data_IF_983661349903
#
_entry.id   IF_983661349903
#
_cell.length_a   1.000
_cell.length_b   1.000
_cell.length_c   1.000
_cell.angle_alpha   90.00
_cell.angle_beta   90.00
_cell.angle_gamma   90.00
#
_symmetry.space_group_name_H-M   'P 1'
#
loop_
_entity.id
_entity.type
_entity.pdbx_description
1 polymer ?
#
# COMPACT_ATOMS: atom_id res chain seq x y z
N UNK A 1 -14.72 -1.21 7.60
CA UNK A 1 -13.88 -2.12 7.40
C UNK A 1 -13.21 -2.87 8.63
N UNK A 2 -13.73 -4.09 9.28
CA UNK A 2 -13.26 -4.33 10.85
C UNK A 2 -12.06 -5.86 9.82
N UNK A 3 -10.84 -5.72 10.39
CA UNK A 3 -9.48 -6.93 10.23
C UNK A 3 -9.66 -7.07 11.47
N UNK A 4 -9.15 -8.56 11.66
CA UNK A 4 -7.74 -9.06 12.73
C UNK A 4 -6.65 -8.48 12.54
N UNK A 5 -6.03 -8.08 13.68
CA UNK A 5 -4.59 -7.61 13.06
C UNK A 5 -3.62 -8.79 13.85
N UNK A 6 -2.79 -9.75 13.94
CA UNK A 6 -2.09 -10.19 14.80
C UNK A 6 -0.51 -8.95 14.73
N UNK A 7 0.14 -8.91 15.36
CA UNK A 7 1.15 -8.16 15.96
C UNK A 7 1.95 -9.39 16.50
N UNK A 8 2.93 -9.44 15.53
CA UNK A 8 3.78 -10.51 16.01
C UNK A 8 4.85 -10.08 17.02
N UNK A 9 6.06 -10.36 17.86
CA UNK A 9 6.87 -9.85 18.81
C UNK A 9 7.93 -9.03 17.78
N UNK A 10 8.01 -8.99 16.76
CA UNK A 10 9.10 -8.52 15.59
C UNK A 10 8.65 -7.68 14.91
N UNK A 11 7.67 -6.90 14.94
CA UNK A 11 6.70 -5.79 14.67
C UNK A 11 6.14 -6.00 12.62
N UNK A 12 5.74 -7.27 12.55
CA UNK A 12 4.93 -7.38 11.51
C UNK A 12 3.50 -7.78 12.08
N UNK A 13 2.84 -7.15 11.40
CA UNK A 13 1.35 -6.65 11.60
C UNK A 13 0.79 -7.91 10.26
N UNK A 14 -0.12 -9.20 11.29
CA UNK A 14 -0.28 -9.89 9.98
C UNK A 14 -1.91 -10.00 9.83
N UNK A 15 -2.69 -9.28 8.71
CA UNK A 15 -4.34 -9.50 8.73
C UNK A 15 -4.95 -10.66 8.56
N UNK A 16 -5.44 -11.13 9.50
CA UNK A 16 -5.54 -12.71 9.12
C UNK A 16 -6.81 -13.12 9.01
N UNK A 17 -7.74 -12.48 8.74
CA UNK A 17 -8.88 -12.27 8.70
C UNK A 17 -9.48 -10.60 8.15
N UNK A 18 -10.30 -10.77 6.87
CA UNK A 18 -11.24 -9.13 6.77
C UNK A 18 -12.05 -9.81 5.58
N UNK A 19 -13.06 -8.63 5.57
CA UNK A 19 -14.05 -9.16 4.56
C UNK A 19 -13.79 -8.61 3.58
N UNK A 20 -14.27 -9.90 2.33
CA UNK A 20 -14.13 -9.68 1.05
C UNK A 20 -13.83 -7.90 0.70
N UNK A 21 -12.75 -7.50 -0.21
CA UNK A 21 -13.57 -6.08 -0.71
C UNK A 21 -13.89 -6.27 -2.16
N UNK A 22 -14.86 -5.86 -2.14
CA UNK A 22 -15.58 -5.89 -2.99
C UNK A 22 -15.56 -3.98 -3.55
N UNK A 23 -15.32 -4.01 -4.60
CA UNK A 23 -15.51 -2.88 -4.92
C UNK A 23 -14.37 -2.41 -6.66
N UNK A 24 -14.52 -1.62 -6.83
CA UNK A 24 -13.86 -1.38 -8.42
C UNK A 24 -12.63 -1.17 -8.50
N UNK A 25 -11.90 -1.27 -9.75
CA UNK A 25 -10.62 -1.26 -9.96
C UNK A 25 -10.24 -0.17 -9.43
N UNK A 26 -9.95 0.80 -9.15
CA UNK A 26 -8.56 2.80 -9.13
C UNK A 26 -8.40 3.15 -10.42
N UNK A 27 -8.63 4.48 -10.87
CA UNK A 27 -7.16 4.68 -11.92
C UNK A 27 -5.74 4.60 -11.27
N UNK A 28 -5.22 4.77 -12.55
CA UNK A 28 -3.57 4.95 -12.16
C UNK A 28 -3.32 6.30 -10.98
N UNK A 29 -4.22 7.36 -11.72
CA UNK A 29 -4.80 8.78 -11.21
C UNK A 29 -5.07 8.89 -9.43
N UNK A 30 -6.05 7.56 -9.38
CA UNK A 30 -6.46 7.32 -8.07
C UNK A 30 -5.45 7.27 -6.71
N UNK A 31 -4.86 6.18 -7.73
CA UNK A 31 -3.22 5.05 -6.85
C UNK A 31 -2.91 6.33 -6.07
N UNK A 32 -2.14 7.34 -7.51
CA UNK A 32 -1.26 8.38 -7.30
C UNK A 32 -2.12 9.88 -6.10
N UNK A 33 -2.97 9.87 -6.41
CA UNK A 33 -3.44 11.05 -5.27
C UNK A 33 -3.72 9.92 -3.86
N UNK A 34 -3.78 8.51 -3.73
CA UNK A 34 -3.57 8.29 -2.49
C UNK A 34 -2.61 8.04 -2.05
N UNK A 35 -1.32 7.70 -2.94
CA UNK A 35 -0.40 7.58 -2.31
C UNK A 35 0.72 8.61 -2.05
N UNK A 36 0.26 9.75 -2.33
CA UNK A 36 0.55 11.13 -2.02
C UNK A 36 -0.14 11.76 -0.77
N UNK A 37 -1.70 11.44 -0.56
CA UNK A 37 -2.27 11.61 0.69
C UNK A 37 -1.55 11.32 1.81
N UNK A 38 -1.18 10.17 1.93
CA UNK A 38 -0.69 9.31 2.88
C UNK A 38 0.87 9.45 3.02
N UNK A 39 1.41 10.67 2.33
CA UNK A 39 3.03 11.17 2.37
C UNK A 39 3.92 10.21 1.49
N UNK A 40 3.63 9.09 0.87
CA UNK A 40 4.67 8.64 -0.46
C UNK A 40 5.08 9.78 -1.41
N UNK A 41 6.36 9.32 -1.88
CA UNK A 41 6.36 9.87 -3.34
C UNK A 41 6.68 8.98 -3.80
N UNK A 42 6.57 9.20 -4.94
CA UNK A 42 7.27 8.17 -6.40
C UNK A 42 9.06 8.01 -6.26
N UNK A 43 9.40 6.60 -6.90
CA UNK A 43 10.14 6.22 -6.18
C UNK A 43 11.21 6.73 -7.47
N UNK A 44 12.19 7.50 -7.97
CA UNK A 44 12.51 7.67 -9.35
C UNK A 44 13.27 6.63 -10.00
N UNK A 45 12.64 6.48 -11.43
CA UNK A 45 12.88 5.07 -12.53
C UNK A 45 12.03 3.76 -12.37
N UNK A 46 11.28 3.65 -11.03
CA UNK A 46 10.74 2.43 -10.29
C UNK A 46 9.29 3.07 -11.01
N UNK A 47 8.45 2.66 -11.71
CA UNK A 47 6.81 2.88 -12.24
C UNK A 47 6.59 1.86 -11.13
N UNK A 48 5.79 2.55 -10.62
CA UNK A 48 4.50 1.97 -9.40
C UNK A 48 5.76 1.51 -8.05
N UNK A 49 6.32 2.23 -8.30
CA UNK A 49 7.33 2.16 -6.76
C UNK A 49 6.76 3.57 -6.16
N UNK A 50 7.04 3.33 -4.53
CA UNK A 50 6.63 4.87 -4.11
C UNK A 50 7.53 4.49 -2.81
N UNK A 51 8.05 5.45 -2.20
CA UNK A 51 8.66 5.78 -0.47
C UNK A 51 8.18 7.02 0.39
N UNK A 52 8.12 6.39 1.40
CA UNK A 52 7.87 7.76 2.77
C UNK A 52 9.29 7.56 3.34
N UNK A 53 9.79 8.63 3.17
CA UNK A 53 11.04 8.88 4.12
C UNK A 53 10.77 9.15 6.02
N UNK A 54 9.66 9.31 6.46
CA UNK A 54 8.63 9.70 7.34
C UNK A 54 8.13 8.73 8.29
N UNK A 55 7.99 7.16 7.20
CA UNK A 55 7.79 6.25 8.09
C UNK A 55 8.96 5.26 7.66
N UNK A 56 9.45 5.19 6.85
CA UNK A 56 10.96 4.15 6.53
C UNK A 56 10.64 3.00 6.15
N UNK A 57 9.75 3.32 5.01
CA UNK A 57 9.10 2.45 4.10
C UNK A 57 9.14 2.39 2.56
N UNK A 58 9.54 1.48 1.62
CA UNK A 58 8.98 1.93 0.45
C UNK A 58 7.92 0.81 -0.17
N UNK A 59 6.93 1.50 -1.31
CA UNK A 59 6.74 0.13 -1.22
C UNK A 59 6.28 -0.10 -3.12
N UNK A 60 6.50 -0.98 -3.36
CA UNK A 60 6.51 -2.20 -4.64
C UNK A 60 4.95 -2.38 -5.39
N UNK A 61 5.24 -2.42 -6.26
CA UNK A 61 3.97 -2.79 -7.07
C UNK A 61 2.85 -2.52 -6.70
N UNK A 62 2.72 -0.80 -6.57
CA UNK A 62 1.70 -0.32 -5.90
C UNK A 62 0.93 -0.01 -7.86
N UNK A 63 0.49 -0.61 -8.74
CA UNK A 63 -0.29 -0.76 -9.74
C UNK A 63 -1.72 -1.03 -9.38
N UNK A 64 -2.70 -0.35 -10.19
CA UNK A 64 -4.37 -0.48 -9.96
C UNK A 64 -5.17 -1.69 -9.88
N UNK A 65 -4.00 -2.61 -10.28
CA UNK A 65 -4.81 -4.07 -10.19
C UNK A 65 -4.09 -4.81 -8.85
N UNK A 66 -3.63 -4.09 -7.80
CA UNK A 66 -3.36 -4.55 -6.46
C UNK A 66 -3.79 -3.46 -5.39
N UNK A 67 -4.58 -2.96 -5.97
CA UNK A 67 -5.37 -2.15 -4.94
C UNK A 67 -7.07 -1.96 -5.56
N UNK A 68 -8.06 -2.09 -4.34
CA UNK A 68 -9.81 -2.08 -4.48
C UNK A 68 -9.92 -0.80 -3.99
N UNK A 69 -11.33 -0.16 -4.87
CA UNK A 69 -11.82 0.84 -4.82
C UNK A 69 -12.91 0.83 -3.53
N UNK A 70 -13.18 0.87 -2.52
CA UNK A 70 -14.15 0.11 -1.91
C UNK A 70 -14.33 1.92 -1.06
N UNK A 71 -15.93 2.18 -1.27
CA UNK A 71 -16.85 3.53 -1.35
C UNK A 71 -15.74 4.62 -1.24
N UNK A 72 -15.04 4.55 -2.57
CA UNK A 72 -14.23 5.79 -3.13
C UNK A 72 -13.27 5.73 -2.81
N UNK A 73 -12.45 5.30 -1.89
CA UNK A 73 -11.41 4.76 -1.43
C UNK A 73 -10.16 3.82 -1.64
N UNK A 74 -9.42 4.11 -2.33
CA UNK A 74 -7.98 2.90 -2.70
C UNK A 74 -7.89 2.40 -1.60
N UNK A 75 -7.76 1.25 -1.53
CA UNK A 75 -7.21 -0.10 -0.59
C UNK A 75 -6.64 -1.10 -0.96
N UNK A 76 -4.97 -0.98 -1.24
CA UNK A 76 -4.14 -1.52 -1.18
C UNK A 76 -3.82 -3.14 -0.53
N UNK A 77 -4.54 -4.04 -1.28
CA UNK A 77 -4.01 -5.46 -0.92
C UNK A 77 -3.00 -6.52 -1.28
N UNK A 78 -2.06 -6.11 -2.48
CA UNK A 78 -1.23 -7.00 -3.25
C UNK A 78 -0.22 -6.07 -2.91
N UNK A 79 1.01 -5.35 -2.11
CA UNK A 79 2.28 -4.25 -1.86
C UNK A 79 3.56 -5.43 -1.33
N UNK A 80 4.22 -5.21 -2.07
CA UNK A 80 5.51 -5.27 -1.37
C UNK A 80 6.16 -4.17 -1.02
N UNK A 81 6.41 -4.54 0.92
CA UNK A 81 7.15 -3.80 1.82
C UNK A 81 8.21 -3.67 1.47
N UNK A 82 9.54 -2.90 1.56
CA UNK A 82 10.69 -2.78 2.12
C UNK A 82 11.12 -1.76 2.65
N UNK A 83 11.85 -2.04 3.68
CA UNK A 83 12.43 -0.92 4.45
C UNK A 83 13.22 -0.12 3.86
N UNK A 84 13.44 1.29 4.11
CA UNK A 84 14.50 2.13 3.13
C UNK A 84 15.66 1.75 3.69
N UNK A 85 16.78 1.48 4.65
CA UNK A 85 17.92 0.83 4.64
C UNK A 85 17.96 -0.21 3.89
N UNK A 86 17.37 -0.79 3.04
CA UNK A 86 17.59 -1.92 2.68
C UNK A 86 17.51 -1.72 0.79
N UNK A 87 17.37 -0.91 0.63
CA UNK A 87 17.29 -0.29 -0.96
C UNK A 87 18.33 0.04 -1.27
N UNK A 88 19.33 -0.21 -1.41
CA UNK A 88 20.84 -0.43 -1.75
C UNK A 88 21.17 -0.41 -3.61
#
# INVERSE_FOLDING_TARGET
MSGVLENNSGGLALLVEQDALLGDLPSEKDVEEFMRSAGYEPLTDHRFAWQNQGVGFALFDARPANFVKVSGVPIPFDLIVVPLEKLR
#
